data_IF_954049751419
#
_entry.id   IF_954049751419
#
_cell.length_a   1.000
_cell.length_b   1.000
_cell.length_c   1.000
_cell.angle_alpha   90.00
_cell.angle_beta   90.00
_cell.angle_gamma   90.00
#
_symmetry.space_group_name_H-M   'P 1'
#
loop_
_entity.id
_entity.type
_entity.pdbx_description
1 polymer ?
#
# COMPACT_ATOMS: atom_id res chain seq x y z
N UNK A 1 -19.83 26.81 -18.41
CA UNK A 1 -19.53 28.57 -18.97
C UNK A 1 -19.50 28.09 -20.51
N UNK A 2 -19.37 26.95 -21.15
CA UNK A 2 -19.30 27.06 -22.97
C UNK A 2 -20.65 26.00 -23.17
N UNK A 3 -21.13 24.71 -22.55
CA UNK A 3 -22.03 23.97 -23.32
C UNK A 3 -23.33 23.57 -22.42
N UNK A 4 -23.64 23.68 -21.14
CA UNK A 4 -24.77 23.67 -20.08
C UNK A 4 -24.77 25.21 -19.58
N UNK A 5 -24.21 26.22 -19.67
CA UNK A 5 -24.84 27.41 -19.33
C UNK A 5 -24.95 27.54 -18.35
N UNK A 6 -25.27 27.04 -17.09
CA UNK A 6 -26.36 27.02 -15.53
C UNK A 6 -24.81 27.53 -14.32
N UNK A 7 -23.61 27.40 -14.62
CA UNK A 7 -22.64 28.05 -14.15
C UNK A 7 -22.52 29.43 -14.09
N UNK A 8 -22.45 30.27 -13.35
CA UNK A 8 -21.92 32.09 -13.45
C UNK A 8 -20.68 32.03 -12.85
N UNK A 9 -19.79 33.08 -13.38
CA UNK A 9 -18.70 33.40 -12.44
C UNK A 9 -18.12 33.29 -11.27
N UNK A 10 -19.56 34.44 -10.60
CA UNK A 10 -19.98 33.95 -9.32
C UNK A 10 -19.75 32.55 -8.51
N UNK A 11 -20.70 31.66 -9.17
CA UNK A 11 -21.08 30.38 -8.85
C UNK A 11 -20.14 29.78 -8.83
N UNK A 12 -18.98 29.46 -9.91
CA UNK A 12 -17.84 29.22 -10.09
C UNK A 12 -16.65 29.06 -9.05
N UNK A 13 -16.44 30.47 -8.31
CA UNK A 13 -15.69 31.09 -7.22
C UNK A 13 -16.73 29.93 -6.24
N UNK A 14 -17.52 30.25 -5.80
CA UNK A 14 -18.14 29.35 -4.54
C UNK A 14 -17.94 27.85 -4.97
N UNK A 15 -17.87 27.26 -6.28
CA UNK A 15 -17.88 25.68 -6.24
C UNK A 15 -16.52 25.08 -6.29
N UNK A 16 -15.40 26.13 -6.47
CA UNK A 16 -14.25 26.26 -6.43
C UNK A 16 -13.49 26.33 -4.44
N UNK A 17 -13.98 26.94 -3.64
CA UNK A 17 -14.16 27.50 -2.59
C UNK A 17 -14.29 26.07 -1.66
N UNK A 18 -15.62 25.87 -2.29
CA UNK A 18 -16.86 24.75 -1.41
C UNK A 18 -15.25 23.45 -1.68
N UNK A 19 -15.12 23.17 -2.58
CA UNK A 19 -14.38 21.91 -3.15
C UNK A 19 -13.07 22.01 -2.53
N UNK A 20 -12.47 23.44 -2.54
CA UNK A 20 -10.99 23.39 -1.76
C UNK A 20 -11.71 23.37 -0.31
N UNK A 21 -12.48 23.77 0.50
CA UNK A 21 -12.62 23.54 1.93
C UNK A 21 -12.71 22.01 1.92
N UNK A 22 -13.26 21.60 1.02
CA UNK A 22 -13.85 19.87 1.33
C UNK A 22 -12.29 19.51 1.27
N UNK A 23 -11.33 19.24 0.30
CA UNK A 23 -10.06 18.94 0.06
C UNK A 23 -8.85 19.30 0.78
N UNK A 24 -9.31 20.47 1.12
CA UNK A 24 -7.94 20.70 2.56
C UNK A 24 -8.46 20.15 3.61
N UNK A 25 -9.55 19.80 4.28
CA UNK A 25 -9.56 19.17 5.50
C UNK A 25 -9.17 17.61 5.52
N UNK A 26 -9.28 16.89 3.98
CA UNK A 26 -8.74 16.05 3.66
C UNK A 26 -7.16 15.91 3.60
N UNK A 27 -6.59 16.67 2.73
CA UNK A 27 -5.21 16.88 2.74
C UNK A 27 -4.76 17.13 3.70
N UNK A 28 -5.16 17.93 5.15
CA UNK A 28 -5.13 18.17 6.41
C UNK A 28 -4.57 16.68 7.11
N UNK A 29 -5.68 16.00 7.35
CA UNK A 29 -5.76 14.48 7.17
C UNK A 29 -4.40 13.78 6.92
N UNK A 30 -4.58 13.60 6.03
CA UNK A 30 -3.09 12.80 4.90
C UNK A 30 -2.09 13.28 5.79
N UNK A 31 -1.42 14.42 5.28
CA UNK A 31 -0.43 15.48 5.88
C UNK A 31 -0.04 14.79 8.05
N UNK A 32 -1.51 14.80 8.30
CA UNK A 32 -0.90 14.44 9.69
C UNK A 32 -0.38 12.93 9.70
N UNK A 33 -1.31 11.80 8.81
CA UNK A 33 -0.86 10.54 8.91
C UNK A 33 0.59 10.13 8.28
N UNK A 34 0.94 11.24 7.29
CA UNK A 34 2.38 11.10 7.07
C UNK A 34 3.96 11.00 7.55
N UNK A 35 3.27 11.76 9.07
CA UNK A 35 4.05 12.42 10.27
C UNK A 35 4.52 10.96 10.56
N UNK A 36 4.00 9.94 10.90
CA UNK A 36 4.10 8.86 11.33
C UNK A 36 5.13 7.61 10.61
N UNK A 37 4.51 7.97 8.79
CA UNK A 37 5.22 6.90 7.94
C UNK A 37 6.47 7.80 8.26
N UNK A 38 6.88 8.47 8.30
CA UNK A 38 8.28 9.31 8.29
C UNK A 38 8.95 8.81 9.58
N UNK A 39 8.80 9.20 10.62
CA UNK A 39 9.17 9.14 12.01
C UNK A 39 9.53 7.14 11.90
N UNK A 40 8.91 6.43 11.02
CA UNK A 40 9.14 5.03 11.08
C UNK A 40 10.53 4.52 9.89
N UNK A 41 10.09 5.96 8.81
CA UNK A 41 11.43 5.55 7.91
C UNK A 41 12.89 6.42 8.78
N UNK A 42 12.49 7.02 9.40
CA UNK A 42 13.53 7.43 10.45
C UNK A 42 14.73 6.40 11.17
N UNK A 43 13.42 5.63 11.63
CA UNK A 43 14.02 4.41 12.88
C UNK A 43 14.30 3.64 12.01
N UNK A 44 14.76 3.45 10.43
CA UNK A 44 15.45 2.12 9.86
C UNK A 44 14.80 1.20 10.09
N UNK A 45 13.47 1.11 9.91
CA UNK A 45 12.81 -0.23 10.60
C UNK A 45 13.03 -0.81 9.33
N UNK A 46 12.60 -0.67 8.08
CA UNK A 46 12.71 -1.71 6.73
C UNK A 46 14.77 -2.38 6.99
N UNK A 47 15.45 -1.66 7.55
CA UNK A 47 16.86 -1.61 7.39
C UNK A 47 17.31 -3.24 8.64
N UNK A 48 16.13 -2.40 10.56
CA UNK A 48 16.39 -3.68 10.86
C UNK A 48 15.12 -5.35 10.77
N UNK A 49 14.40 -5.38 9.49
CA UNK A 49 13.98 -6.43 8.98
C UNK A 49 14.51 -7.13 8.20
N UNK A 50 15.59 -6.06 7.70
CA UNK A 50 16.42 -7.19 5.93
C UNK A 50 17.01 -7.87 7.01
N UNK A 51 17.86 -7.44 8.11
CA UNK A 51 18.85 -7.87 8.83
C UNK A 51 18.03 -9.05 9.96
N UNK A 52 16.87 -9.02 9.99
CA UNK A 52 16.12 -9.93 11.10
C UNK A 52 16.23 -11.26 9.74
N UNK A 53 16.11 -11.13 8.61
CA UNK A 53 15.57 -12.09 7.38
C UNK A 53 16.45 -12.63 7.07
N UNK A 54 18.66 -11.99 7.08
CA UNK A 54 19.43 -12.65 6.23
C UNK A 54 19.53 -14.37 7.01
N UNK A 55 19.13 -14.53 7.88
CA UNK A 55 19.56 -16.19 8.45
C UNK A 55 18.89 -17.22 8.08
N UNK A 56 17.54 -16.83 6.97
CA UNK A 56 16.38 -17.71 6.73
C UNK A 56 16.49 -17.52 5.27
N UNK A 57 17.87 -17.55 4.85
CA UNK A 57 17.57 -17.26 3.52
C UNK A 57 18.16 -19.35 2.68
N UNK A 58 18.51 -19.87 3.71
CA UNK A 58 18.96 -21.32 3.59
C UNK A 58 17.41 -22.03 3.22
N UNK A 59 16.23 -21.37 3.03
CA UNK A 59 14.74 -21.52 3.08
C UNK A 59 14.16 -20.72 2.11
N UNK A 60 13.92 -21.05 0.89
CA UNK A 60 13.47 -19.61 -0.55
C UNK A 60 12.10 -19.77 0.17
N UNK A 61 11.29 -20.94 0.21
CA UNK A 61 9.56 -20.77 0.55
C UNK A 61 9.39 -20.02 1.99
N UNK A 62 9.69 -20.42 3.01
CA UNK A 62 9.96 -19.40 3.91
C UNK A 62 10.82 -18.02 4.14
N UNK A 63 11.80 -17.77 3.26
CA UNK A 63 12.49 -16.54 3.45
C UNK A 63 11.09 -15.80 2.49
N UNK A 64 10.58 -16.47 1.72
CA UNK A 64 9.53 -15.48 0.55
C UNK A 64 8.22 -15.09 1.75
N UNK A 65 7.73 -15.93 2.58
CA UNK A 65 7.06 -15.53 3.21
C UNK A 65 6.20 -14.62 4.26
N UNK A 66 7.92 -14.79 5.16
CA UNK A 66 8.54 -13.62 5.99
C UNK A 66 8.82 -12.93 5.24
N UNK A 67 9.30 -12.29 3.93
CA UNK A 67 9.23 -10.88 3.37
C UNK A 67 8.15 -10.85 3.12
N UNK A 68 7.14 -11.04 2.30
CA UNK A 68 5.37 -10.87 2.34
C UNK A 68 5.06 -10.35 3.64
N UNK A 69 5.43 -11.00 4.85
CA UNK A 69 4.48 -10.75 5.65
C UNK A 69 5.28 -9.26 6.55
N UNK A 70 6.47 -9.22 6.73
CA UNK A 70 7.55 -8.01 6.39
C UNK A 70 7.13 -6.79 6.02
N UNK A 71 7.12 -7.09 4.35
CA UNK A 71 6.37 -5.75 3.23
C UNK A 71 5.40 -5.45 4.08
N UNK A 72 4.29 -6.28 4.73
CA UNK A 72 2.96 -5.88 4.83
C UNK A 72 2.74 -5.56 5.86
N UNK A 73 3.51 -5.54 7.35
CA UNK A 73 3.96 -4.82 8.23
C UNK A 73 4.54 -3.55 7.76
N UNK A 74 5.30 -3.41 7.40
CA UNK A 74 5.83 -2.45 6.79
C UNK A 74 4.83 -1.33 6.03
N UNK A 75 4.43 -1.85 5.02
CA UNK A 75 3.57 -1.41 4.20
C UNK A 75 1.83 -0.71 4.69
N UNK A 76 1.88 -1.54 6.08
CA UNK A 76 0.64 -1.10 7.07
C UNK A 76 0.66 0.54 7.21
N UNK A 77 2.10 0.89 7.00
CA UNK A 77 2.87 2.11 8.02
C UNK A 77 3.26 2.85 7.38
N UNK A 78 4.13 2.45 6.23
CA UNK A 78 4.41 3.41 5.67
C UNK A 78 3.60 3.04 4.55
N UNK A 79 4.18 4.58 3.36
CA UNK A 79 3.13 4.70 1.88
C UNK A 79 4.22 3.89 0.91
N UNK A 80 3.30 3.72 -0.66
CA UNK A 80 3.77 2.72 -1.51
C UNK A 80 4.74 3.45 -2.03
N UNK A 81 5.05 4.61 -1.88
CA UNK A 81 6.44 5.31 -3.10
C UNK A 81 7.32 4.97 -1.95
N UNK A 82 7.55 5.26 -0.44
CA UNK A 82 8.62 4.95 0.15
C UNK A 82 9.53 3.63 0.24
N UNK A 83 8.13 2.37 0.67
CA UNK A 83 8.10 1.28 0.93
C UNK A 83 8.88 0.94 -0.71
N UNK A 84 8.23 1.09 -1.77
CA UNK A 84 9.09 0.64 -3.33
C UNK A 84 10.05 1.03 -2.66
N UNK A 85 10.78 2.48 -3.42
CA UNK A 85 11.57 3.16 -3.00
C UNK A 85 13.16 2.50 -1.98
N UNK A 86 12.70 2.35 -1.10
CA UNK A 86 13.58 1.71 0.09
C UNK A 86 13.98 0.34 0.48
N UNK A 87 12.69 -0.61 0.14
CA UNK A 87 12.85 -2.01 0.59
C UNK A 87 13.05 -2.13 -0.81
N UNK A 88 12.74 -2.63 -2.27
CA UNK A 88 13.08 -3.12 -3.28
C UNK A 88 14.26 -3.12 -3.09
N UNK A 89 15.56 -2.05 -3.11
CA UNK A 89 17.00 -2.39 -3.48
C UNK A 89 17.07 -2.86 -2.24
N UNK A 90 16.88 -3.20 -1.25
CA UNK A 90 17.74 -3.82 -0.29
C UNK A 90 16.89 -5.14 0.11
N UNK A 91 15.58 -5.60 -0.89
CA UNK A 91 15.15 -6.97 -0.70
C UNK A 91 15.27 -7.57 -1.98
N UNK A 92 15.90 -6.91 -3.20
CA UNK A 92 16.12 -7.48 -4.17
C UNK A 92 17.64 -8.43 -4.40
N UNK A 93 18.83 -8.17 -3.43
CA UNK A 93 19.73 -9.02 -3.48
C UNK A 93 18.93 -10.05 -2.83
N UNK A 94 18.74 -10.31 -2.02
CA UNK A 94 18.17 -11.53 -0.82
C UNK A 94 17.39 -12.49 -1.76
N UNK A 95 16.43 -11.90 -2.52
CA UNK A 95 15.03 -12.23 -3.61
C UNK A 95 16.23 -13.19 -4.63
N UNK A 96 17.16 -12.30 -5.35
CA UNK A 96 18.04 -12.97 -6.45
C UNK A 96 18.96 -14.08 -5.88
N UNK A 97 18.91 -14.08 -4.35
CA UNK A 97 20.48 -15.26 -3.78
C UNK A 97 19.38 -16.14 -3.61
N UNK A 98 18.10 -15.73 -3.28
CA UNK A 98 17.10 -16.98 -2.61
C UNK A 98 16.77 -17.80 -3.86
N UNK A 99 17.32 -17.83 -5.17
CA UNK A 99 16.87 -18.07 -6.51
C UNK A 99 14.91 -17.50 -7.02
N UNK A 100 14.75 -16.80 -6.18
CA UNK A 100 12.98 -16.10 -6.60
C UNK A 100 12.98 -14.81 -7.99
N UNK A 101 11.98 -15.55 -8.82
CA UNK A 101 12.04 -15.06 -9.48
C UNK A 101 11.77 -12.94 -9.40
N UNK A 102 12.63 -11.91 -9.90
CA UNK A 102 12.18 -11.14 -9.16
C UNK A 102 10.88 -9.66 -9.60
N UNK A 103 10.50 -10.66 -10.91
CA UNK A 103 8.93 -10.09 -11.27
C UNK A 103 7.82 -10.61 -10.51
N UNK A 104 8.08 -12.06 -10.30
CA UNK A 104 7.32 -12.40 -9.24
C UNK A 104 7.37 -11.93 -8.06
N UNK A 105 8.46 -11.41 -7.29
CA UNK A 105 8.65 -10.38 -6.45
C UNK A 105 8.00 -9.03 -6.17
N UNK A 106 8.39 -8.42 -7.86
CA UNK A 106 7.67 -7.12 -7.88
C UNK A 106 5.95 -7.02 -7.42
N UNK A 107 5.30 -7.82 -8.25
CA UNK A 107 3.78 -8.13 -8.57
C UNK A 107 3.66 -8.29 -7.30
N UNK A 108 3.91 -9.28 -6.39
CA UNK A 108 3.75 -9.63 -5.01
C UNK A 108 3.60 -8.46 -3.87
N UNK A 109 5.11 -7.89 -4.39
CA UNK A 109 5.27 -6.66 -3.07
C UNK A 109 4.52 -5.58 -3.80
N UNK A 110 4.08 -5.07 -4.92
CA UNK A 110 2.91 -4.38 -5.18
C UNK A 110 1.90 -4.66 -4.50
N UNK A 111 0.68 -5.80 -5.12
CA UNK A 111 -0.24 -6.29 -4.27
C UNK A 111 0.03 -6.31 -2.95
N UNK A 112 0.81 -6.59 -1.81
CA UNK A 112 0.91 -6.56 -0.81
C UNK A 112 1.20 -5.41 0.08
N UNK A 113 1.74 -4.54 -0.46
CA UNK A 113 1.51 -2.73 -0.23
C UNK A 113 0.51 -2.27 -0.58
N UNK A 114 -0.29 -2.63 -1.18
CA UNK A 114 -1.68 -2.27 -1.92
C UNK A 114 -2.27 -2.58 -0.52
N UNK A 115 -2.57 -3.98 -0.19
CA UNK A 115 -3.12 -4.17 0.83
C UNK A 115 -2.89 -3.58 2.40
N UNK A 116 -1.74 -3.50 2.79
CA UNK A 116 -1.21 -2.83 3.62
C UNK A 116 -1.89 -1.37 3.58
N UNK A 117 -2.31 -0.57 2.51
CA UNK A 117 -2.61 0.66 2.59
C UNK A 117 -4.11 1.00 3.23
N UNK A 118 -4.64 -0.14 2.81
CA UNK A 118 -5.94 -0.43 3.21
C UNK A 118 -6.05 -1.00 4.79
N UNK A 119 -5.58 -1.90 5.36
CA UNK A 119 -5.50 -2.65 6.60
C UNK A 119 -5.36 -1.22 7.27
N UNK A 120 -6.45 -1.79 8.69
CA UNK A 120 -6.45 -0.74 9.60
C UNK A 120 -5.35 0.28 10.35
N UNK A 121 -3.99 -0.86 10.98
CA UNK A 121 -2.80 -0.19 11.64
C UNK A 121 -2.95 1.41 11.11
N UNK A 122 -2.64 1.67 10.04
CA UNK A 122 -2.61 3.00 9.56
C UNK A 122 -3.11 3.24 8.77
N UNK A 123 -3.57 2.34 7.91
CA UNK A 123 -4.79 2.80 6.92
C UNK A 123 -4.79 4.23 6.41
N UNK A 124 -3.57 4.52 5.82
CA UNK A 124 -3.36 5.94 5.02
C UNK A 124 -4.71 5.99 4.09
N UNK A 125 -5.06 5.41 3.16
CA UNK A 125 -5.98 5.47 2.12
C UNK A 125 -7.33 5.22 3.16
N UNK A 126 -7.65 4.54 3.97
CA UNK A 126 -8.67 4.24 4.68
C UNK A 126 -8.95 5.98 5.41
N UNK A 127 -8.06 6.41 5.64
CA UNK A 127 -8.35 7.73 6.81
C UNK A 127 -8.02 9.11 5.16
N UNK A 128 -7.41 8.97 4.22
CA UNK A 128 -8.25 9.61 3.13
C UNK A 128 -9.55 9.42 2.86
N UNK A 129 -10.17 8.55 2.56
CA UNK A 129 -11.46 8.22 2.46
C UNK A 129 -12.33 8.81 3.19
N UNK A 130 -11.85 8.40 4.78
CA UNK A 130 -13.16 8.42 5.65
C UNK A 130 -13.27 10.02 5.62
N UNK A 131 -11.87 11.05 5.68
CA UNK A 131 -11.98 12.27 5.09
C UNK A 131 -12.86 13.03 4.22
N UNK A 132 -12.95 12.25 3.08
CA UNK A 132 -13.24 12.59 1.24
C UNK A 132 -14.74 12.06 2.02
N UNK A 133 -15.57 11.11 2.55
CA UNK A 133 -16.60 10.77 2.78
C UNK A 133 -17.18 11.13 3.60
N UNK A 134 -16.19 11.85 4.87
CA UNK A 134 -16.94 12.58 6.19
C UNK A 134 -18.07 11.43 7.14
N UNK A 135 -17.28 10.26 7.16
CA UNK A 135 -17.04 8.90 7.51
C UNK A 135 -16.28 9.22 8.74
N UNK A 136 -16.86 8.30 9.70
CA UNK A 136 -16.17 8.25 10.91
C UNK A 136 -14.88 7.01 10.21
N UNK A 137 -14.06 6.82 11.34
CA UNK A 137 -12.85 5.79 10.83
C UNK A 137 -13.22 4.40 11.07
N UNK A 138 -13.84 3.65 11.93
CA UNK A 138 -14.36 3.18 12.21
C UNK A 138 -15.42 2.27 11.22
N UNK A 139 -16.32 3.22 10.90
CA UNK A 139 -17.58 3.06 9.62
C UNK A 139 -16.69 2.68 8.44
N UNK A 140 -16.09 3.50 8.40
CA UNK A 140 -14.93 3.17 7.07
C UNK A 140 -14.28 1.44 7.32
N UNK A 141 -13.23 1.11 8.38
CA UNK A 141 -12.61 -0.01 8.59
C UNK A 141 -14.18 -1.03 8.63
N UNK A 142 -15.03 -0.99 9.19
CA UNK A 142 -16.14 -1.91 9.14
C UNK A 142 -16.46 -2.15 7.88
N UNK A 143 -16.65 -1.98 6.77
CA UNK A 143 -17.18 -1.41 5.11
C UNK A 143 -15.88 -2.36 4.62
N UNK A 144 -14.86 -1.78 4.70
CA UNK A 144 -13.72 -2.33 4.36
C UNK A 144 -13.05 -3.46 4.86
N UNK A 145 -13.42 -3.86 5.69
CA UNK A 145 -12.77 -5.25 6.64
C UNK A 145 -12.83 -6.65 5.94
N UNK A 146 -14.45 -7.09 5.02
CA UNK A 146 -14.60 -8.25 3.98
C UNK A 146 -14.01 -8.28 2.78
N UNK A 147 -13.31 -6.69 2.50
CA UNK A 147 -12.42 -6.95 1.09
C UNK A 147 -11.14 -7.29 1.44
N UNK A 148 -10.79 -6.84 2.62
CA UNK A 148 -8.95 -6.96 3.19
C UNK A 148 -9.02 -8.35 3.50
N UNK A 149 -10.08 -9.17 4.01
CA UNK A 149 -9.80 -10.43 3.67
C UNK A 149 -10.03 -11.78 3.04
N UNK A 150 -10.37 -10.95 1.86
CA UNK A 150 -10.52 -11.17 0.54
C UNK A 150 -9.34 -10.84 -0.39
N UNK A 151 -9.08 -10.26 0.14
CA UNK A 151 -7.01 -9.79 -0.37
C UNK A 151 -6.27 -10.38 0.35
N UNK A 152 -6.45 -10.44 1.51
CA UNK A 152 -5.56 -11.50 2.16
C UNK A 152 -5.67 -12.64 1.68
N UNK A 153 -6.55 -13.65 1.21
CA UNK A 153 -6.96 -14.85 1.13
C UNK A 153 -6.38 -14.90 -0.30
N UNK A 154 -6.88 -14.08 -1.39
CA UNK A 154 -6.03 -13.77 -2.44
C UNK A 154 -4.04 -14.15 -2.23
N UNK A 155 -4.29 -12.98 -1.45
CA UNK A 155 -2.46 -13.14 -1.04
C UNK A 155 -1.99 -14.45 -0.55
N UNK A 156 -2.58 -15.09 0.18
CA UNK A 156 -2.26 -16.71 0.61
C UNK A 156 -2.04 -17.39 -0.71
N UNK A 157 -2.98 -17.19 -1.42
CA UNK A 157 -3.33 -18.35 -2.60
C UNK A 157 -2.36 -17.83 -3.50
N UNK A 158 -1.45 -16.90 -3.65
CA UNK A 158 -0.55 -16.27 -4.54
C UNK A 158 0.45 -16.46 -4.16
N UNK A 159 1.04 -16.82 -2.82
CA UNK A 159 1.87 -17.54 -2.32
C UNK A 159 2.17 -18.93 -2.36
N UNK A 160 1.19 -19.58 -2.27
CA UNK A 160 0.73 -21.00 -2.32
C UNK A 160 0.32 -21.63 -4.03
N UNK A 161 0.37 -20.72 -4.66
CA UNK A 161 0.02 -21.16 -6.03
C UNK A 161 0.51 -19.94 -6.86
N UNK A 162 2.85 -19.81 -7.44
CA UNK A 162 3.42 -19.08 -7.99
C UNK A 162 3.05 -19.10 -9.16
N UNK A 163 2.32 -20.47 -9.74
CA UNK A 163 1.83 -19.91 -11.19
C UNK A 163 0.94 -19.65 -11.30
N UNK A 164 -0.14 -18.64 -10.81
CA UNK A 164 -1.09 -18.20 -11.10
C UNK A 164 -0.23 -16.58 -11.62
N UNK A 165 0.63 -16.18 -11.25
CA UNK A 165 1.54 -14.98 -11.66
C UNK A 165 2.51 -15.05 -12.78
N UNK A 166 3.08 -16.04 -12.74
CA UNK A 166 3.97 -16.43 -13.44
C UNK A 166 3.38 -17.35 -15.27
N UNK A 167 2.08 -17.89 -15.37
CA UNK A 167 1.86 -18.40 -16.66
C UNK A 167 1.19 -16.78 -17.53
N UNK A 168 0.85 -16.02 -16.84
CA UNK A 168 0.17 -14.56 -17.72
C UNK A 168 1.39 -13.94 -17.98
N UNK A 169 2.40 -13.87 -16.88
CA UNK A 169 3.56 -13.44 -17.30
C UNK A 169 4.12 -14.33 -18.94
N UNK A 170 4.30 -15.33 -18.61
CA UNK A 170 4.83 -15.98 -20.15
C UNK A 170 4.00 -16.06 -21.15
N UNK A 171 2.70 -15.28 -21.15
CA UNK A 171 2.33 -15.15 -22.30
C UNK A 171 1.73 -13.78 -22.60
N UNK A 172 2.86 -12.62 -21.74
CA UNK A 172 2.92 -11.57 -22.46
C UNK A 172 4.16 -11.52 -23.09
N UNK A 173 5.25 -12.01 -22.78
CA UNK A 173 6.54 -12.10 -23.42
C UNK A 173 6.75 -13.63 -24.25
#
# INVERSE_FOLDING_TARGET
>A
MVIYRELTFSSLYHVLVNAAKTTSVVMFLVAAAQVSAWLITIAELPMMVSDLLQPLVDSPRLLFIVIMISIMVVGMVMDLTPTVLILTPVLLPLVKEANIDPIYFGVMFIINCSIGLITPPVGNVLNVISGVAKLKFDDAVRGVFPYVVVLMSLLVLFIFIPELIITPLKWIN
#
